data_IF_913760029944
#
_entry.id   IF_913760029944
#
_cell.length_a   1.000
_cell.length_b   1.000
_cell.length_c   1.000
_cell.angle_alpha   90.00
_cell.angle_beta   90.00
_cell.angle_gamma   90.00
#
_symmetry.space_group_name_H-M   'P 1'
#
loop_
_entity.id
_entity.type
_entity.pdbx_description
1 polymer ?
#
# COMPACT_ATOMS: atom_id res chain seq x y z
N UNK A 1 -57.42 63.25 -11.33
CA UNK A 1 -57.99 63.65 -12.93
C UNK A 1 -57.07 64.63 -13.18
N UNK A 2 -55.88 64.30 -14.27
CA UNK A 2 -55.35 65.45 -14.82
C UNK A 2 -54.57 66.61 -14.28
N UNK A 3 -53.19 66.77 -15.00
CA UNK A 3 -52.31 66.63 -16.05
C UNK A 3 -50.95 67.50 -15.99
N UNK A 4 -49.94 66.88 -16.26
CA UNK A 4 -48.56 67.33 -16.68
C UNK A 4 -48.70 68.79 -16.22
N UNK A 5 -46.65 68.41 -15.65
CA UNK A 5 -45.66 69.65 -16.13
C UNK A 5 -44.32 68.68 -16.32
N UNK A 6 -44.44 68.80 -17.62
CA UNK A 6 -42.86 67.80 -18.53
C UNK A 6 -41.95 69.11 -18.47
N UNK A 7 -40.67 68.93 -17.96
CA UNK A 7 -39.48 69.83 -17.71
C UNK A 7 -38.35 69.31 -18.27
N UNK A 8 -37.91 69.75 -19.55
CA UNK A 8 -37.08 68.90 -20.57
C UNK A 8 -35.70 69.72 -20.22
N UNK A 9 -34.61 68.93 -20.11
CA UNK A 9 -33.03 69.26 -19.71
C UNK A 9 -32.12 68.51 -19.79
N UNK A 10 -31.44 68.83 -20.92
CA UNK A 10 -30.15 67.83 -21.78
C UNK A 10 -29.47 67.25 -20.79
N UNK A 11 -28.62 66.12 -21.49
CA UNK A 11 -27.71 65.11 -20.94
C UNK A 11 -26.07 65.99 -20.45
N UNK A 12 -25.53 65.25 -19.51
CA UNK A 12 -23.79 65.62 -19.38
C UNK A 12 -23.28 64.42 -19.35
N UNK A 13 -22.02 64.57 -19.92
CA UNK A 13 -21.16 63.57 -20.40
C UNK A 13 -20.48 62.87 -19.31
N UNK A 14 -21.24 61.46 -19.08
CA UNK A 14 -19.86 60.32 -18.46
C UNK A 14 -18.84 60.06 -19.21
N UNK A 15 -17.62 60.57 -18.84
CA UNK A 15 -16.30 59.86 -18.94
C UNK A 15 -16.54 58.66 -18.84
N UNK A 16 -16.27 57.82 -19.86
CA UNK A 16 -15.54 56.34 -19.99
C UNK A 16 -14.56 56.20 -19.14
N UNK A 17 -14.34 55.29 -18.03
CA UNK A 17 -13.01 54.89 -17.76
C UNK A 17 -12.75 53.79 -17.99
N UNK A 18 -12.00 53.37 -18.88
CA UNK A 18 -11.39 52.12 -19.64
C UNK A 18 -10.97 51.61 -18.39
N UNK A 19 -11.53 49.91 -18.00
CA UNK A 19 -10.55 49.41 -16.90
C UNK A 19 -8.99 48.44 -17.68
N UNK A 20 -7.85 48.91 -17.02
CA UNK A 20 -6.76 48.70 -17.64
C UNK A 20 -6.73 46.73 -17.51
N UNK A 21 -6.39 46.59 -18.63
CA UNK A 21 -6.17 44.65 -18.65
C UNK A 21 -4.86 44.56 -18.17
N UNK A 22 -4.83 44.04 -17.20
CA UNK A 22 -3.95 43.20 -16.69
C UNK A 22 -3.12 41.43 -17.44
N UNK A 23 -2.61 41.32 -17.39
CA UNK A 23 -2.22 40.06 -18.59
C UNK A 23 -1.68 39.06 -17.06
N UNK A 24 -2.53 38.37 -16.67
CA UNK A 24 -2.29 37.18 -16.16
C UNK A 24 -3.38 36.57 -15.44
N UNK A 25 -3.95 35.59 -16.20
CA UNK A 25 -4.51 34.54 -16.40
C UNK A 25 -3.95 33.07 -16.97
N UNK A 26 -2.89 32.37 -16.37
CA UNK A 26 -2.50 30.82 -16.43
C UNK A 26 -3.02 29.78 -16.10
N UNK A 27 -4.73 29.89 -15.63
CA UNK A 27 -5.18 29.25 -14.54
C UNK A 27 -6.13 28.30 -15.47
N UNK A 28 -6.48 29.06 -16.99
CA UNK A 28 -7.37 27.99 -17.82
C UNK A 28 -6.24 27.05 -18.68
N UNK A 29 -5.39 26.86 -18.83
CA UNK A 29 -4.57 26.27 -19.53
C UNK A 29 -3.99 25.07 -18.88
N UNK A 30 -4.54 24.66 -17.85
CA UNK A 30 -4.11 23.70 -17.20
C UNK A 30 -5.41 22.83 -16.79
N UNK A 31 -6.55 23.30 -17.01
CA UNK A 31 -7.92 22.36 -17.40
C UNK A 31 -8.11 22.25 -18.29
N UNK A 32 -7.76 22.61 -19.56
CA UNK A 32 -7.46 22.14 -20.55
C UNK A 32 -6.60 21.07 -21.11
N UNK A 33 -6.00 20.62 -20.28
CA UNK A 33 -4.87 19.71 -20.33
C UNK A 33 -5.24 18.28 -19.78
N UNK A 34 -6.01 18.14 -18.91
CA UNK A 34 -6.11 17.19 -17.80
C UNK A 34 -7.56 16.80 -18.71
N UNK A 35 -8.63 17.43 -19.33
CA UNK A 35 -9.82 17.36 -20.05
C UNK A 35 -9.16 16.64 -21.45
N UNK A 36 -8.45 17.00 -22.04
CA UNK A 36 -7.75 16.31 -23.52
C UNK A 36 -7.27 14.94 -22.72
N UNK A 37 -6.42 14.46 -21.99
CA UNK A 37 -5.94 13.25 -21.65
C UNK A 37 -6.93 12.32 -21.00
N UNK A 38 -8.09 13.11 -20.19
CA UNK A 38 -9.40 12.04 -20.16
C UNK A 38 -10.04 11.41 -20.92
N UNK A 39 -10.41 12.36 -22.37
CA UNK A 39 -10.77 11.90 -23.70
C UNK A 39 -9.94 11.10 -24.51
N UNK A 40 -8.63 11.37 -24.50
CA UNK A 40 -8.10 10.28 -25.06
C UNK A 40 -7.90 8.60 -24.11
N UNK A 41 -8.13 8.89 -22.68
CA UNK A 41 -7.78 7.74 -21.93
C UNK A 41 -9.38 6.68 -22.20
N UNK A 42 -10.54 7.64 -22.52
CA UNK A 42 -11.72 7.17 -22.96
C UNK A 42 -11.83 6.23 -23.94
N UNK A 43 -10.92 7.15 -24.96
CA UNK A 43 -11.66 6.42 -26.49
C UNK A 43 -10.21 5.30 -26.84
N UNK A 44 -8.84 5.16 -25.60
CA UNK A 44 -8.54 3.89 -26.06
C UNK A 44 -9.10 2.71 -25.33
N UNK A 45 -9.90 3.28 -24.04
CA UNK A 45 -10.50 2.15 -23.23
C UNK A 45 -11.77 1.38 -24.36
N UNK A 46 -12.68 2.51 -25.78
CA UNK A 46 -13.17 1.80 -25.76
C UNK A 46 -13.05 1.30 -27.39
N UNK A 47 -11.62 1.73 -27.23
CA UNK A 47 -11.17 0.17 -28.40
C UNK A 47 -10.80 -0.99 -28.27
N UNK A 48 -10.47 -0.64 -26.86
CA UNK A 48 -10.05 -1.94 -26.31
C UNK A 48 -11.38 -3.30 -25.95
N UNK A 49 -11.67 -2.46 -25.47
CA UNK A 49 -13.53 -3.37 -25.93
C UNK A 49 -13.99 -3.86 -26.68
N UNK A 50 -14.07 -2.91 -28.19
CA UNK A 50 -14.56 -3.67 -29.04
C UNK A 50 -13.33 -4.59 -29.92
N UNK A 51 -12.55 -5.01 -29.82
CA UNK A 51 -11.75 -5.95 -29.87
C UNK A 51 -11.80 -7.45 -29.61
N UNK A 52 -12.98 -7.78 -28.44
CA UNK A 52 -13.33 -8.60 -27.91
C UNK A 52 -14.86 -9.81 -27.98
N UNK A 53 -15.21 -9.42 -29.22
CA UNK A 53 -16.46 -9.41 -30.01
C UNK A 53 -16.53 -10.35 -31.21
N UNK A 54 -15.18 -10.88 -31.53
CA UNK A 54 -15.18 -11.99 -32.73
C UNK A 54 -14.28 -13.12 -32.19
N UNK A 55 -15.33 -13.51 -31.58
CA UNK A 55 -15.04 -15.41 -32.12
C UNK A 55 -15.99 -16.19 -31.67
N UNK A 56 -17.09 -16.58 -31.96
CA UNK A 56 -18.00 -18.13 -31.77
C UNK A 56 -19.08 -18.01 -32.94
N UNK A 57 -18.74 -19.19 -33.89
CA UNK A 57 -20.06 -19.26 -35.02
C UNK A 57 -19.55 -20.73 -35.64
N UNK A 58 -20.65 -21.63 -35.11
CA UNK A 58 -20.72 -22.81 -35.60
C UNK A 58 -19.79 -24.05 -35.65
N UNK A 59 -20.26 -25.12 -34.95
CA UNK A 59 -20.68 -26.35 -35.95
C UNK A 59 -21.80 -26.96 -35.14
N UNK A 60 -22.94 -27.37 -36.37
CA UNK A 60 -23.81 -28.33 -35.74
C UNK A 60 -23.38 -29.78 -36.17
N UNK A 61 -23.80 -30.91 -35.82
CA UNK A 61 -25.20 -31.13 -35.37
C UNK A 61 -24.87 -33.14 -35.10
N UNK A 62 -25.63 -34.26 -34.23
CA UNK A 62 -25.85 -35.13 -34.87
C UNK A 62 -26.24 -35.47 -33.42
N UNK A 63 -28.01 -36.50 -33.64
CA UNK A 63 -28.32 -36.92 -32.56
C UNK A 63 -28.12 -38.46 -32.50
N UNK A 64 -28.62 -39.16 -31.69
CA UNK A 64 -28.63 -40.54 -31.43
C UNK A 64 -28.80 -40.92 -29.92
N UNK A 65 -30.60 -41.71 -29.95
CA UNK A 65 -31.05 -41.92 -28.93
C UNK A 65 -29.99 -42.89 -28.60
N UNK A 66 -29.83 -43.86 -27.45
CA UNK A 66 -30.36 -45.28 -27.10
C UNK A 66 -30.08 -45.24 -25.00
N UNK A 67 -31.55 -46.03 -24.70
CA UNK A 67 -31.55 -46.97 -23.24
C UNK A 67 -30.33 -47.11 -22.55
N UNK A 68 -30.77 -46.80 -21.05
CA UNK A 68 -30.37 -48.08 -19.61
C UNK A 68 -29.19 -48.81 -20.26
N UNK A 69 -28.65 -48.37 -18.93
CA UNK A 69 -28.58 -48.83 -17.52
C UNK A 69 -27.67 -48.41 -16.41
N UNK A 70 -27.49 -48.92 -14.93
CA UNK A 70 -27.05 -48.56 -13.75
C UNK A 70 -25.85 -49.67 -13.84
N UNK A 71 -24.67 -48.74 -12.94
CA UNK A 71 -23.72 -49.69 -11.68
C UNK A 71 -22.32 -49.19 -12.11
N UNK A 72 -21.57 -49.08 -11.29
CA UNK A 72 -20.68 -49.37 -9.68
C UNK A 72 -19.80 -48.32 -9.86
N UNK A 73 -19.31 -48.19 -8.20
CA UNK A 73 -18.35 -47.19 -8.26
C UNK A 73 -17.08 -47.94 -7.56
N UNK A 74 -16.15 -48.21 -8.60
CA UNK A 74 -14.63 -49.00 -8.35
C UNK A 74 -13.68 -47.50 -8.49
N UNK A 75 -12.88 -47.27 -7.37
CA UNK A 75 -11.12 -46.96 -7.11
C UNK A 75 -10.27 -48.01 -7.76
N UNK A 76 -9.31 -46.84 -8.42
CA UNK A 76 -8.22 -47.46 -7.56
C UNK A 76 -6.82 -46.09 -7.34
N UNK A 77 -6.58 -46.05 -6.47
CA UNK A 77 -5.38 -46.27 -6.07
C UNK A 77 -4.03 -45.51 -6.17
N UNK A 78 -3.51 -45.63 -5.12
CA UNK A 78 -2.03 -44.78 -5.13
C UNK A 78 -1.23 -44.97 -5.49
N UNK A 79 -0.48 -43.83 -5.86
CA UNK A 79 1.46 -43.91 -6.51
C UNK A 79 1.90 -42.84 -5.84
N UNK A 80 3.29 -43.50 -5.54
CA UNK A 80 4.20 -42.10 -4.58
C UNK A 80 4.71 -41.37 -5.32
N UNK A 81 5.24 -40.64 -5.27
CA UNK A 81 6.29 -39.51 -6.38
C UNK A 81 7.81 -40.20 -5.16
N UNK A 82 8.16 -40.47 -5.71
CA UNK A 82 9.69 -40.79 -5.76
C UNK A 82 10.36 -39.39 -6.11
N UNK A 83 11.28 -38.88 -5.55
CA UNK A 83 11.96 -37.83 -5.28
C UNK A 83 13.63 -38.43 -5.81
N UNK A 84 14.66 -38.11 -6.60
CA UNK A 84 15.49 -38.04 -6.42
C UNK A 84 16.54 -37.63 -5.14
N UNK A 85 17.66 -38.01 -4.77
CA UNK A 85 18.43 -37.33 -3.85
C UNK A 85 19.48 -36.39 -4.85
N UNK A 86 20.05 -35.85 -4.59
CA UNK A 86 21.00 -34.82 -5.24
C UNK A 86 22.17 -34.47 -4.11
N UNK A 87 23.11 -35.40 -3.28
CA UNK A 87 24.01 -34.88 -2.97
C UNK A 87 25.05 -34.45 -3.78
N UNK A 88 26.00 -33.27 -2.65
CA UNK A 88 27.57 -32.98 -3.26
C UNK A 88 27.48 -31.76 -3.72
N UNK A 89 28.25 -30.60 -3.42
CA UNK A 89 29.06 -30.51 -3.05
C UNK A 89 30.12 -29.44 -2.31
N UNK A 90 31.31 -29.53 -1.04
CA UNK A 90 31.61 -28.91 -0.48
C UNK A 90 32.61 -28.13 -1.33
N UNK A 91 32.32 -26.89 -1.11
CA UNK A 91 33.93 -25.85 -1.24
C UNK A 91 34.21 -25.06 0.04
N UNK A 92 35.15 -25.79 0.70
CA UNK A 92 36.04 -25.16 1.66
C UNK A 92 37.43 -24.47 0.97
N UNK A 93 37.37 -22.98 0.99
CA UNK A 93 38.90 -22.07 1.04
C UNK A 93 38.23 -21.04 1.78
N UNK A 94 39.45 -20.86 2.81
CA UNK A 94 39.95 -19.78 3.90
C UNK A 94 41.51 -19.86 3.31
N UNK A 95 41.89 -18.81 3.73
CA UNK A 95 42.01 -17.63 4.89
C UNK A 95 42.68 -16.31 4.23
N UNK A 96 42.55 -15.24 4.68
CA UNK A 96 42.96 -14.40 4.87
C UNK A 96 43.80 -13.32 4.23
N UNK A 97 43.71 -12.36 4.06
CA UNK A 97 44.16 -10.35 3.45
C UNK A 97 43.70 -9.43 5.03
N UNK A 98 44.87 -9.48 5.54
CA UNK A 98 44.58 -8.69 6.82
C UNK A 98 45.52 -7.59 6.21
N UNK A 99 44.69 -6.46 6.86
CA UNK A 99 45.24 -5.11 6.13
C UNK A 99 44.46 -3.78 7.12
N UNK A 100 45.27 -3.71 8.13
CA UNK A 100 45.55 -2.59 8.63
C UNK A 100 45.19 -1.39 8.92
N UNK A 101 44.40 -0.91 9.86
CA UNK A 101 43.95 0.70 10.19
C UNK A 101 44.66 0.76 10.85
N UNK A 102 45.53 2.19 10.91
CA UNK A 102 46.09 3.27 11.90
C UNK A 102 44.94 3.89 12.43
N UNK A 103 45.13 3.60 13.94
CA UNK A 103 44.82 4.94 15.27
C UNK A 103 45.17 6.15 15.24
N UNK A 104 44.57 7.03 14.78
CA UNK A 104 44.53 8.39 15.51
C UNK A 104 43.69 8.73 16.56
N UNK A 105 44.22 10.01 17.27
CA UNK A 105 44.02 10.17 18.55
C UNK A 105 42.70 11.20 18.98
N UNK A 106 42.37 11.23 20.39
CA UNK A 106 41.41 12.40 20.67
C UNK A 106 41.23 13.59 20.01
N UNK A 107 40.11 14.09 20.06
CA UNK A 107 39.53 15.19 20.09
C UNK A 107 38.15 15.66 20.61
N UNK A 108 38.13 15.38 22.12
CA UNK A 108 36.76 16.12 22.93
C UNK A 108 36.76 17.40 22.41
N UNK A 109 35.08 18.02 22.06
CA UNK A 109 34.98 19.82 22.86
C UNK A 109 33.17 19.27 22.67
N UNK A 110 32.54 19.21 23.63
CA UNK A 110 31.06 19.51 23.92
C UNK A 110 30.75 20.56 23.10
N UNK A 111 29.58 20.68 22.39
CA UNK A 111 29.01 21.53 21.87
C UNK A 111 27.54 21.27 21.94
N UNK A 112 26.38 21.45 23.55
CA UNK A 112 25.02 21.50 23.69
C UNK A 112 24.70 22.66 23.09
N UNK A 113 23.54 22.25 22.48
CA UNK A 113 22.57 23.30 21.56
C UNK A 113 21.26 22.84 20.96
N UNK A 114 20.02 22.13 21.88
CA UNK A 114 18.81 21.74 20.88
C UNK A 114 18.18 23.40 20.75
N UNK A 115 16.95 23.66 20.01
CA UNK A 115 16.02 22.63 19.34
C UNK A 115 16.03 23.09 18.16
N UNK A 116 16.57 23.24 17.52
CA UNK A 116 16.33 23.62 15.73
C UNK A 116 15.53 23.04 14.86
N UNK A 117 14.48 22.92 15.04
CA UNK A 117 13.01 22.11 14.37
C UNK A 117 13.42 22.19 12.66
N UNK A 118 14.57 21.77 11.97
CA UNK A 118 15.25 21.44 10.84
C UNK A 118 13.49 20.80 9.86
N UNK A 119 12.74 21.23 9.00
CA UNK A 119 12.07 20.40 8.39
C UNK A 119 12.92 19.15 7.69
N UNK A 120 12.27 18.23 8.06
CA UNK A 120 12.82 17.09 7.46
C UNK A 120 11.91 16.92 6.03
N UNK A 121 13.00 16.71 5.33
CA UNK A 121 12.60 16.76 3.69
C UNK A 121 11.92 15.27 4.01
N UNK A 122 10.88 14.90 4.11
CA UNK A 122 9.83 13.64 4.54
C UNK A 122 8.95 13.87 2.77
N UNK A 123 9.80 13.33 2.13
CA UNK A 123 9.08 12.79 0.27
C UNK A 123 7.49 12.45 0.94
N UNK A 124 7.04 12.23 1.56
CA UNK A 124 5.11 12.04 1.83
C UNK A 124 4.78 13.56 2.53
N UNK A 125 5.62 14.45 2.97
CA UNK A 125 4.79 15.56 3.93
C UNK A 125 3.90 16.23 3.00
N UNK A 126 2.28 16.10 3.39
CA UNK A 126 1.35 17.05 3.18
C UNK A 126 1.58 18.43 2.90
N UNK A 127 1.33 19.16 2.00
CA UNK A 127 1.53 20.84 2.55
C UNK A 127 0.82 21.05 3.50
N UNK A 128 1.04 21.44 4.62
CA UNK A 128 0.86 22.25 5.66
C UNK A 128 -0.63 23.01 4.89
N UNK A 129 -1.81 22.64 5.29
CA UNK A 129 -3.40 22.98 5.18
C UNK A 129 -3.73 23.46 6.07
N UNK A 130 -4.55 24.40 6.94
CA UNK A 130 -4.96 24.88 7.68
C UNK A 130 -6.52 24.01 7.73
N UNK A 131 -7.15 22.69 7.71
CA UNK A 131 -8.28 22.47 7.25
C UNK A 131 -9.22 21.65 8.47
N UNK A 132 -10.20 22.23 8.51
CA UNK A 132 -10.95 21.73 9.83
C UNK A 132 -11.71 20.25 9.94
N UNK A 133 -11.30 19.43 8.66
CA UNK A 133 -12.22 18.05 8.65
C UNK A 133 -11.77 16.77 9.63
N UNK A 134 -10.31 17.20 9.86
CA UNK A 134 -9.58 17.05 11.18
C UNK A 134 -10.56 16.10 12.49
N UNK A 135 -11.44 17.19 12.77
CA UNK A 135 -12.09 17.27 14.18
C UNK A 135 -13.37 16.56 13.45
N UNK A 136 -13.52 15.77 12.56
CA UNK A 136 -14.78 15.14 12.47
C UNK A 136 -14.79 13.79 13.58
N UNK A 137 -15.68 13.71 14.08
CA UNK A 137 -15.69 12.17 15.26
C UNK A 137 -15.86 11.05 14.72
N UNK A 138 -16.29 10.86 13.08
CA UNK A 138 -16.25 9.37 12.53
C UNK A 138 -14.40 9.30 11.96
N UNK A 139 -13.61 10.39 11.24
CA UNK A 139 -12.31 10.31 11.04
C UNK A 139 -11.80 9.61 12.46
N UNK A 140 -11.77 10.35 14.14
CA UNK A 140 -10.97 10.37 14.98
C UNK A 140 -11.96 8.58 15.41
N UNK A 141 -13.06 8.57 15.57
CA UNK A 141 -13.31 7.09 15.81
C UNK A 141 -12.75 5.76 14.74
N UNK A 142 -12.73 6.23 13.44
CA UNK A 142 -12.24 4.67 12.93
C UNK A 142 -11.01 4.47 12.75
N UNK A 143 -10.02 6.02 12.83
CA UNK A 143 -8.75 5.93 13.12
C UNK A 143 -8.13 5.40 14.12
N UNK A 144 -8.52 5.46 15.49
CA UNK A 144 -8.32 5.35 16.77
C UNK A 144 -8.27 3.76 16.40
N UNK A 145 -9.18 3.35 15.81
CA UNK A 145 -9.46 1.46 15.78
C UNK A 145 -8.18 1.03 14.75
N UNK A 146 -7.03 1.90 14.20
CA UNK A 146 -6.25 1.32 13.53
C UNK A 146 -4.83 1.13 14.03
N UNK A 147 -3.81 0.27 13.75
CA UNK A 147 -2.54 0.34 14.72
C UNK A 147 -1.62 1.58 14.51
N UNK A 148 -1.90 2.23 13.40
CA UNK A 148 -1.60 3.38 13.27
C UNK A 148 -2.10 4.75 13.20
N UNK A 149 -2.84 5.11 14.24
CA UNK A 149 -3.75 6.22 14.61
C UNK A 149 -3.54 7.36 13.83
N UNK A 150 -2.53 7.78 14.34
CA UNK A 150 -1.62 9.80 13.60
C UNK A 150 -1.42 9.33 12.20
N UNK A 151 -0.92 8.26 11.41
CA UNK A 151 -0.60 7.93 9.96
C UNK A 151 -1.83 8.20 9.63
N UNK A 152 -2.75 6.94 10.18
CA UNK A 152 -4.48 6.87 9.57
C UNK A 152 -4.90 8.28 8.87
N UNK A 153 -5.15 8.87 10.37
CA UNK A 153 -5.48 10.27 10.31
C UNK A 153 -4.84 11.49 9.02
N UNK A 154 -3.07 11.81 9.09
CA UNK A 154 -2.63 12.47 8.37
C UNK A 154 -2.95 12.23 7.32
N UNK A 155 -2.99 10.49 6.45
CA UNK A 155 -3.20 10.27 5.02
C UNK A 155 -4.65 10.77 4.80
N UNK A 156 -5.73 10.53 5.39
CA UNK A 156 -6.76 10.74 5.11
C UNK A 156 -6.95 12.42 5.01
N UNK A 157 -6.55 13.47 5.74
CA UNK A 157 -6.11 14.95 5.86
C UNK A 157 -6.77 15.44 4.38
N UNK A 158 -5.84 15.23 3.00
CA UNK A 158 -5.85 15.75 2.07
C UNK A 158 -6.95 15.52 1.52
N UNK A 159 -7.83 14.40 1.79
CA UNK A 159 -9.00 13.64 0.87
C UNK A 159 -10.22 14.43 2.08
N UNK A 160 -10.18 14.23 3.46
CA UNK A 160 -11.26 15.07 4.16
C UNK A 160 -11.63 16.29 4.30
N UNK A 161 -10.45 17.21 3.74
CA UNK A 161 -10.08 18.66 3.64
C UNK A 161 -11.18 19.06 2.35
N UNK A 162 -10.74 17.98 1.53
CA UNK A 162 -11.65 18.27 0.01
C UNK A 162 -12.77 18.26 -0.09
N UNK A 163 -13.50 16.83 0.88
CA UNK A 163 -14.26 16.63 0.27
C UNK A 163 -15.35 16.13 2.77
N UNK A 164 -15.32 17.27 3.02
CA UNK A 164 -15.50 17.06 3.91
C UNK A 164 -17.17 16.29 4.21
N UNK A 165 -18.17 16.41 3.13
CA UNK A 165 -19.50 15.72 3.65
C UNK A 165 -19.23 14.93 3.60
N UNK A 166 -18.26 14.07 3.22
CA UNK A 166 -17.76 12.74 3.02
C UNK A 166 -17.29 12.16 4.62
N UNK A 167 -16.51 12.70 4.87
CA UNK A 167 -15.38 12.53 6.55
C UNK A 167 -16.73 11.97 7.21
N UNK A 168 -18.42 11.90 7.11
CA UNK A 168 -19.38 11.31 7.90
C UNK A 168 -19.19 10.10 7.56
N UNK A 169 -18.63 9.51 6.86
CA UNK A 169 -19.16 8.39 6.08
C UNK A 169 -17.92 6.90 5.77
N UNK A 170 -17.95 6.12 7.32
CA UNK A 170 -17.04 5.05 7.02
C UNK A 170 -16.37 4.33 5.54
N UNK A 171 -17.07 4.28 5.18
CA UNK A 171 -16.72 3.90 3.59
C UNK A 171 -15.69 4.45 2.62
N UNK A 172 -16.47 6.08 2.73
CA UNK A 172 -16.19 6.45 2.28
C UNK A 172 -14.52 7.32 2.90
N UNK A 173 -14.18 7.14 4.29
CA UNK A 173 -13.02 7.16 4.28
C UNK A 173 -12.22 5.68 4.03
N UNK A 174 -12.82 5.01 4.32
CA UNK A 174 -11.56 3.36 4.00
C UNK A 174 -11.29 3.86 2.58
N UNK A 175 -12.53 4.35 1.54
CA UNK A 175 -12.02 4.53 0.28
C UNK A 175 -10.75 6.08 0.18
N UNK A 176 -10.60 6.64 0.95
CA UNK A 176 -10.29 7.70 0.96
C UNK A 176 -8.30 7.10 1.50
N UNK A 177 -8.38 6.61 2.37
CA UNK A 177 -7.44 6.04 2.98
C UNK A 177 -6.77 4.53 1.36
N UNK A 178 -7.59 3.98 1.15
CA UNK A 178 -6.78 2.99 -0.37
C UNK A 178 -6.18 4.23 -1.16
N UNK A 179 -6.93 5.34 -1.65
CA UNK A 179 -6.65 6.68 -2.63
C UNK A 179 -5.48 6.70 -2.17
N UNK A 180 -5.20 7.32 -0.64
CA UNK A 180 -3.76 7.90 -0.11
C UNK A 180 -2.88 6.60 0.36
N UNK A 181 -3.09 5.78 0.25
CA UNK A 181 -1.92 4.31 -0.23
C UNK A 181 -1.51 4.47 -1.87
N UNK A 182 -2.63 4.58 -2.40
CA UNK A 182 -1.85 4.33 -3.97
C UNK A 182 -1.28 5.63 -4.17
N UNK A 183 -1.53 7.22 -4.06
CA UNK A 183 -0.73 7.96 -3.91
C UNK A 183 0.67 7.71 -3.19
N UNK A 184 0.90 7.37 -1.84
CA UNK A 184 1.75 6.97 -1.20
C UNK A 184 2.78 5.86 -2.13
N UNK A 185 2.06 4.42 -2.71
CA UNK A 185 2.69 3.98 -3.14
C UNK A 185 3.14 4.49 -4.72
N UNK A 186 2.85 4.68 -5.43
CA UNK A 186 3.41 5.78 -6.87
C UNK A 186 4.48 6.82 -6.38
N UNK A 187 4.54 7.25 -5.29
CA UNK A 187 5.89 7.84 -5.03
C UNK A 187 6.94 6.98 -4.86
N UNK A 188 6.72 5.77 -3.90
CA UNK A 188 7.67 4.95 -3.89
C UNK A 188 7.92 4.45 -5.19
N UNK A 189 7.72 4.13 -6.05
CA UNK A 189 7.27 3.30 -7.41
C UNK A 189 8.07 4.61 -8.63
N UNK A 190 8.21 5.85 -8.28
CA UNK A 190 8.97 6.80 -8.93
C UNK A 190 10.44 7.18 -8.52
N UNK A 191 10.42 6.49 -7.21
CA UNK A 191 11.52 6.78 -6.69
C UNK A 191 12.35 5.70 -7.04
N UNK A 192 12.49 4.08 -7.26
CA UNK A 192 12.37 2.81 -7.72
C UNK A 192 12.71 2.62 -8.99
N UNK A 193 12.35 3.33 -9.69
CA UNK A 193 12.62 3.80 -11.48
C UNK A 193 13.69 4.77 -11.52
N UNK A 194 14.29 5.25 -10.82
CA UNK A 194 15.10 6.01 -11.02
C UNK A 194 16.10 6.40 -11.24
N UNK A 195 16.86 5.82 -12.69
CA UNK A 195 18.10 5.80 -13.30
C UNK A 195 19.06 6.10 -12.22
N UNK A 196 19.41 7.03 -11.95
CA UNK A 196 20.23 7.77 -10.94
C UNK A 196 20.17 7.02 -9.65
N UNK A 197 19.42 6.73 -9.58
CA UNK A 197 19.63 5.71 -7.43
C UNK A 197 20.80 4.89 -8.14
N UNK A 198 21.59 5.09 -7.13
CA UNK A 198 23.02 4.00 -7.18
C UNK A 198 22.36 2.33 -6.89
N UNK A 199 20.92 1.90 -7.06
CA UNK A 199 20.35 0.90 -6.19
C UNK A 199 19.48 0.41 -7.40
N UNK A 200 19.91 1.08 -8.75
CA UNK A 200 18.88 0.67 -9.61
C UNK A 200 18.84 -0.91 -10.12
N UNK A 201 19.56 -1.64 -9.71
CA UNK A 201 19.64 -3.17 -10.27
C UNK A 201 18.71 -3.82 -8.61
N UNK A 202 18.56 -3.60 -7.75
CA UNK A 202 17.62 -4.00 -6.55
C UNK A 202 16.82 -3.32 -6.76
N UNK A 203 16.77 -2.30 -6.89
CA UNK A 203 14.84 -1.55 -7.11
C UNK A 203 14.23 -2.04 -8.27
N UNK A 204 15.01 -2.80 -9.35
CA UNK A 204 14.04 -3.29 -10.13
C UNK A 204 13.04 -4.49 -9.54
N UNK A 205 13.49 -5.06 -8.61
CA UNK A 205 12.53 -6.06 -7.79
C UNK A 205 11.47 -4.99 -7.13
N UNK A 206 11.68 -3.88 -6.66
CA UNK A 206 11.11 -3.07 -6.41
C UNK A 206 10.15 -2.40 -7.08
N UNK A 207 9.97 -2.07 -8.20
CA UNK A 207 9.44 -1.41 -9.11
C UNK A 207 8.32 -2.68 -9.26
N UNK A 208 8.45 -3.85 -9.68
CA UNK A 208 7.89 -5.27 -9.76
C UNK A 208 6.97 -5.11 -8.84
N UNK A 209 7.51 -5.14 -8.05
CA UNK A 209 6.08 -5.64 -6.52
C UNK A 209 5.32 -4.67 -6.33
N UNK A 210 6.26 -3.02 -6.42
CA UNK A 210 5.05 -1.81 -6.38
C UNK A 210 3.79 -2.33 -7.53
N UNK A 211 4.28 -2.33 -8.24
CA UNK A 211 2.91 -2.47 -9.83
C UNK A 211 1.84 -3.29 -9.17
N UNK A 212 1.86 -4.83 -8.42
CA UNK A 212 1.76 -5.26 -8.52
C UNK A 212 0.87 -5.17 -7.06
N UNK A 213 1.01 -3.82 -6.03
CA UNK A 213 0.69 -3.66 -5.39
C UNK A 213 -0.45 -2.47 -5.61
N UNK A 214 -0.29 -1.77 -6.36
CA UNK A 214 -1.20 -1.02 -7.26
C UNK A 214 -2.48 -1.32 -7.42
N UNK A 215 -1.81 -2.31 -8.27
CA UNK A 215 -2.87 -3.53 -9.01
C UNK A 215 -3.89 -3.84 -7.54
N UNK A 216 -3.35 -4.69 -6.49
CA UNK A 216 -3.99 -4.94 -5.58
C UNK A 216 -5.00 -3.75 -5.37
N UNK A 217 -4.30 -3.00 -4.87
CA UNK A 217 -5.46 -1.91 -4.02
C UNK A 217 -6.07 -0.87 -4.92
N UNK A 218 -6.03 -1.07 -6.25
CA UNK A 218 -7.03 -0.83 -7.48
C UNK A 218 -8.75 -1.80 -6.92
N UNK A 219 -8.16 -3.16 -6.89
CA UNK A 219 -8.99 -3.93 -6.65
C UNK A 219 -9.65 -3.88 -5.60
N UNK A 220 -8.90 -3.68 -4.74
CA UNK A 220 -9.74 -3.33 -3.16
C UNK A 220 -10.49 -1.93 -2.93
N UNK A 221 -10.30 -1.32 -4.25
CA UNK A 221 -10.47 -0.03 -4.20
C UNK A 221 -12.16 -0.34 -5.16
N UNK A 222 -11.98 -1.04 -6.31
CA UNK A 222 -13.31 -1.38 -6.89
C UNK A 222 -14.14 -1.95 -5.93
N UNK A 223 -13.50 -3.00 -5.05
CA UNK A 223 -14.34 -3.70 -4.22
C UNK A 223 -15.26 -3.10 -2.86
N UNK A 224 -15.04 -1.82 -2.66
CA UNK A 224 -16.02 -0.62 -1.96
C UNK A 224 -17.03 -0.75 -1.82
N UNK A 225 -17.51 -0.39 -3.40
CA UNK A 225 -18.45 0.39 -3.60
C UNK A 225 -20.06 -1.16 -3.48
N UNK A 226 -19.56 -2.51 -3.50
CA UNK A 226 -20.05 -3.38 -3.28
C UNK A 226 -20.38 -4.21 -2.03
N UNK A 227 -19.19 -3.46 -1.40
CA UNK A 227 -19.04 -3.87 0.37
C UNK A 227 -18.46 -5.60 0.82
N UNK A 228 -17.53 -5.66 -0.81
CA UNK A 228 -16.90 -7.49 -1.17
C UNK A 228 -15.98 -6.95 0.25
N UNK A 229 -16.06 -7.56 1.72
CA UNK A 229 -15.43 -7.32 2.34
C UNK A 229 -14.25 -8.32 2.60
N UNK A 230 -14.42 -9.52 1.62
CA UNK A 230 -13.94 -10.37 1.18
C UNK A 230 -12.41 -10.50 0.23
N UNK A 231 -13.19 -9.84 -1.19
CA UNK A 231 -11.94 -9.20 -1.66
C UNK A 231 -11.55 -8.21 -1.26
N UNK A 232 -12.11 -6.89 -0.48
CA UNK A 232 -11.12 -6.17 0.16
C UNK A 232 -9.84 -6.24 0.95
N UNK A 233 -10.25 -7.13 1.94
CA UNK A 233 -9.53 -8.04 2.56
C UNK A 233 -8.36 -8.44 1.90
N UNK A 234 -8.34 -9.59 1.06
CA UNK A 234 -7.73 -10.36 0.34
C UNK A 234 -6.87 -9.63 -0.76
N UNK A 235 -7.22 -8.88 -1.06
CA UNK A 235 -6.54 -7.50 -1.95
C UNK A 235 -5.73 -6.87 -1.09
N UNK A 236 -6.03 -5.78 -0.08
CA UNK A 236 -5.17 -5.36 0.55
C UNK A 236 -4.09 -6.07 1.77
N UNK A 237 -4.63 -7.48 2.02
CA UNK A 237 -3.51 -8.70 2.12
C UNK A 237 -1.96 -8.47 1.36
N UNK A 238 -2.54 -8.97 0.17
CA UNK A 238 -1.79 -9.22 -0.97
C UNK A 238 -0.75 -8.20 -1.21
N UNK A 239 -1.27 -6.53 -1.37
CA UNK A 239 -0.56 -5.46 -1.13
C UNK A 239 0.33 -5.08 -0.24
N UNK A 240 -0.05 -5.30 0.87
CA UNK A 240 0.92 -5.46 2.00
C UNK A 240 2.14 -6.25 1.97
N UNK A 241 2.19 -7.63 1.49
CA UNK A 241 2.95 -8.63 1.04
C UNK A 241 3.65 -8.40 0.17
N UNK A 242 3.32 -7.67 -0.61
CA UNK A 242 3.99 -6.97 -2.45
C UNK A 242 4.61 -5.56 -1.48
N UNK A 243 4.23 -5.29 -0.78
CA UNK A 243 5.03 -3.43 -0.67
C UNK A 243 6.45 -4.00 0.54
N UNK A 244 6.12 -5.34 1.36
CA UNK A 244 7.06 -5.30 2.33
C UNK A 244 8.30 -6.25 1.47
N UNK A 245 8.16 -6.95 0.64
CA UNK A 245 8.92 -7.86 -0.44
C UNK A 245 10.36 -6.48 -0.55
N UNK A 246 9.82 -5.21 -1.06
CA UNK A 246 10.91 -4.75 -1.54
C UNK A 246 12.41 -4.29 -0.69
N UNK A 247 11.60 -4.54 0.77
CA UNK A 247 12.75 -4.42 1.73
C UNK A 247 13.79 -5.41 2.05
N UNK A 248 12.81 -6.79 1.80
CA UNK A 248 13.71 -8.06 1.68
C UNK A 248 14.88 -8.15 1.05
N UNK A 249 14.54 -7.57 -0.40
CA UNK A 249 15.61 -7.68 -1.43
C UNK A 249 17.20 -6.75 -0.87
N UNK A 250 16.83 -5.78 0.00
CA UNK A 250 18.12 -4.86 0.27
C UNK A 250 18.93 -5.36 1.45
N UNK A 251 17.53 -6.76 2.21
CA UNK A 251 18.55 -7.11 3.40
C UNK A 251 19.15 -8.44 2.79
N UNK A 252 19.02 -9.06 1.70
CA UNK A 252 19.83 -10.02 1.14
C UNK A 252 20.92 -9.83 0.21
N UNK A 253 21.29 -8.52 -0.14
CA UNK A 253 22.89 -8.04 -0.47
C UNK A 253 22.98 -7.01 0.75
N UNK A 254 22.71 -7.26 2.11
CA UNK A 254 23.44 -6.80 3.15
C UNK A 254 23.52 -4.89 3.08
N UNK A 255 22.44 -4.51 2.32
CA UNK A 255 22.69 -3.36 2.06
C UNK A 255 21.34 -2.13 2.81
N UNK A 256 21.65 -1.05 2.92
CA UNK A 256 20.26 -0.51 3.72
C UNK A 256 19.68 0.12 2.77
N UNK A 257 18.46 -0.24 3.07
CA UNK A 257 17.28 0.23 1.60
C UNK A 257 16.56 1.85 1.57
N UNK A 258 17.69 1.95 0.30
CA UNK A 258 17.09 3.44 -0.08
C UNK A 258 15.81 3.59 -0.09
N UNK A 259 14.68 2.63 -0.01
CA UNK A 259 13.15 2.74 0.21
C UNK A 259 12.34 2.10 1.67
N UNK A 260 13.55 2.08 2.97
CA UNK A 260 13.24 1.80 3.67
C UNK A 260 11.69 2.73 4.24
N UNK A 261 11.86 4.20 4.43
CA UNK A 261 11.45 5.04 4.39
C UNK A 261 10.07 5.05 3.70
N UNK A 262 9.50 4.42 2.56
CA UNK A 262 8.63 4.10 1.78
C UNK A 262 8.04 2.31 1.87
N UNK A 263 9.03 1.54 2.42
CA UNK A 263 8.22 0.00 2.55
C UNK A 263 7.98 0.04 4.17
N UNK A 264 8.09 0.46 5.15
CA UNK A 264 8.01 0.71 6.51
C UNK A 264 6.69 1.39 6.42
N UNK A 265 6.59 2.70 5.67
CA UNK A 265 5.55 3.79 5.79
C UNK A 265 4.18 2.86 5.28
N UNK A 266 4.12 2.45 3.77
CA UNK A 266 3.07 1.97 3.13
C UNK A 266 3.01 0.50 3.97
N UNK A 267 3.81 -0.26 4.36
CA UNK A 267 2.96 -1.14 5.35
C UNK A 267 1.89 -1.10 6.14
N UNK A 268 2.25 0.00 6.89
CA UNK A 268 1.53 0.75 7.71
C UNK A 268 0.74 1.54 7.23
N UNK A 269 0.27 2.20 6.26
CA UNK A 269 -0.95 2.47 5.74
C UNK A 269 -1.95 1.72 4.72
N UNK A 270 -1.24 0.15 4.97
CA UNK A 270 -2.09 -0.56 4.60
C UNK A 270 -2.75 -1.65 5.67
N UNK A 271 -2.04 -1.58 6.65
CA UNK A 271 -3.02 -2.20 7.92
C UNK A 271 -4.01 -1.34 8.30
N UNK A 272 -3.67 -0.34 8.24
CA UNK A 272 -4.38 0.88 8.71
C UNK A 272 -5.61 0.83 7.96
N UNK A 273 -5.81 0.39 6.39
CA UNK A 273 -7.02 0.14 5.43
C UNK A 273 -7.83 -1.14 6.24
N UNK A 274 -6.82 -2.21 5.91
CA UNK A 274 -6.88 -3.55 7.05
C UNK A 274 -7.83 -3.74 8.30
N UNK A 275 -7.25 -2.25 9.14
CA UNK A 275 -8.24 -2.37 10.38
C UNK A 275 -9.33 -1.53 9.76
N UNK A 276 -9.30 -0.31 9.96
CA UNK A 276 -10.62 0.28 9.40
C UNK A 276 -11.99 -1.02 8.12
N UNK A 277 -11.63 -1.79 7.67
CA UNK A 277 -11.96 -2.54 7.36
C UNK A 277 -12.60 -4.00 8.03
N UNK A 278 -11.94 -4.13 8.99
CA UNK A 278 -12.31 -4.83 10.45
C UNK A 278 -13.39 -3.87 11.60
N UNK A 279 -12.95 -2.65 11.50
CA UNK A 279 -14.04 -2.34 12.07
C UNK A 279 -15.29 -1.74 11.55
N UNK A 280 -15.48 -1.47 10.18
CA UNK A 280 -16.54 -1.36 9.68
C UNK A 280 -17.22 -2.39 9.54
N UNK A 281 -16.56 -3.85 9.48
CA UNK A 281 -17.27 -5.01 9.56
C UNK A 281 -18.13 -5.52 10.70
N UNK A 282 -17.07 -5.51 11.71
CA UNK A 282 -17.02 -5.70 13.09
C UNK A 282 -18.46 -4.32 13.97
N UNK A 283 -18.49 -3.54 13.30
CA UNK A 283 -20.02 -3.07 13.88
C UNK A 283 -21.52 -3.86 13.81
N UNK A 284 -21.41 -4.60 13.04
CA UNK A 284 -22.43 -5.49 12.71
C UNK A 284 -22.52 -6.66 14.40
N UNK A 285 -22.24 -6.47 15.28
CA UNK A 285 -22.56 -6.93 16.41
C UNK A 285 -21.75 -8.01 16.69
N UNK A 286 -21.25 -8.03 18.23
CA UNK A 286 -20.80 -9.19 18.83
C UNK A 286 -19.61 -9.74 18.85
N UNK A 287 -18.86 -9.77 20.21
CA UNK A 287 -17.74 -10.46 20.89
C UNK A 287 -16.78 -11.02 19.93
N UNK A 288 -15.63 -10.53 21.09
CA UNK A 288 -14.08 -10.80 20.89
C UNK A 288 -14.23 -12.43 21.02
N UNK A 289 -14.26 -13.01 19.80
CA UNK A 289 -13.33 -14.27 19.27
C UNK A 289 -11.61 -13.83 19.53
N UNK A 290 -11.15 -14.30 20.78
CA UNK A 290 -9.10 -14.35 20.68
C UNK A 290 -9.49 -15.43 19.58
N UNK A 291 -8.13 -15.41 18.96
CA UNK A 291 -7.86 -16.07 18.03
C UNK A 291 -7.04 -16.75 19.10
N UNK A 292 -6.83 -18.32 18.24
CA UNK A 292 -6.23 -19.16 18.78
C UNK A 292 -4.69 -18.54 18.39
N UNK A 293 -3.76 -18.37 19.73
CA UNK A 293 -2.74 -18.27 19.31
C UNK A 293 -1.95 -19.42 19.45
N UNK A 294 -1.86 -20.09 17.99
CA UNK A 294 -0.98 -20.82 18.27
C UNK A 294 1.03 -20.92 18.60
N UNK A 295 1.01 -20.35 19.53
CA UNK A 295 2.57 -20.73 20.01
C UNK A 295 2.77 -22.12 20.17
N UNK A 296 3.76 -22.53 19.60
CA UNK A 296 4.18 -23.96 19.69
C UNK A 296 5.10 -24.19 21.25
N UNK A 297 5.01 -24.72 22.40
CA UNK A 297 5.43 -25.07 23.09
C UNK A 297 6.71 -25.69 23.49
N UNK A 298 7.65 -24.75 22.93
CA UNK A 298 8.85 -25.36 23.44
C UNK A 298 9.33 -26.77 24.77
N UNK A 299 9.88 -27.66 24.71
CA UNK A 299 9.90 -28.52 25.29
C UNK A 299 10.87 -28.37 26.08
N UNK A 300 10.22 -27.96 27.58
CA UNK A 300 10.83 -28.40 29.05
C UNK A 300 11.79 -29.97 29.07
N UNK A 301 13.45 -29.49 28.84
CA UNK A 301 13.66 -30.97 29.43
C UNK A 301 13.54 -31.44 30.87
N UNK A 302 13.41 -32.36 31.35
CA UNK A 302 13.75 -33.01 32.38
C UNK A 302 15.20 -32.89 33.12
N UNK A 303 15.27 -32.63 34.26
CA UNK A 303 16.21 -32.52 35.37
C UNK A 303 16.54 -33.79 35.88
N UNK A 304 17.49 -34.09 35.76
CA UNK A 304 18.40 -36.01 36.42
C UNK A 304 19.65 -35.35 37.49
N UNK A 305 18.78 -35.02 39.03
CA UNK A 305 20.02 -34.69 39.85
C UNK A 305 21.10 -36.28 39.86
N UNK A 306 21.87 -36.12 41.06
CA UNK A 306 23.29 -36.71 40.94
C UNK A 306 23.07 -37.65 41.92
N UNK A 307 23.74 -38.90 41.35
CA UNK A 307 24.40 -40.53 42.01
C UNK A 307 25.45 -40.68 42.57
N UNK A 308 25.88 -40.76 43.77
CA UNK A 308 27.17 -40.52 44.05
C UNK A 308 27.13 -42.26 44.59
N UNK A 309 28.96 -42.28 44.86
CA UNK A 309 29.28 -43.66 44.80
C UNK A 309 29.85 -45.09 44.04
N UNK A 310 30.77 -45.10 43.69
CA UNK A 310 32.26 -45.27 44.33
C UNK A 310 33.34 -46.55 43.96
N UNK A 311 34.19 -46.38 44.13
CA UNK A 311 36.10 -46.73 43.38
C UNK A 311 36.47 -48.33 43.53
N UNK A 312 36.64 -48.50 43.04
CA UNK A 312 37.81 -50.43 42.98
C UNK A 312 38.67 -50.16 41.51
N UNK A 313 39.39 -50.12 41.65
CA UNK A 313 40.59 -50.72 41.96
C UNK A 313 41.07 -51.78 41.06
N UNK A 314 41.74 -51.33 40.11
CA UNK A 314 42.64 -53.12 39.31
C UNK A 314 43.90 -52.74 39.54
N UNK A 315 44.76 -54.04 39.81
CA UNK A 315 46.03 -54.10 39.75
C UNK A 315 46.84 -54.63 38.31
N UNK A 316 47.85 -54.58 38.82
CA UNK A 316 48.70 -54.81 37.98
C UNK A 316 48.95 -56.30 37.30
N UNK A 317 49.13 -56.93 36.30
CA UNK A 317 49.45 -58.22 35.70
C UNK A 317 49.48 -58.38 34.57
#
# INVERSE_FOLDING_TARGET
>A
LQILKYKKSNPEKKKKKTPKFSPHNKKGHFAMKKMKQLIIFFLISSLISLSSISLSIASSEGGGDEAADPMDPTAPNSAPFAMPDADGDDNVLTPATLLKIPEADAGASDVELSPGLSPTSDPFAPAPSPGSGFNNPNVIKICQATDNPVLCAESLRPFVDKQPEKAGDSFSLLEMQIMATQEATQRALSVSINPKNPDVDTLKHCKDVYVEALSNLKEALEAVPTKDFGKIKAKLSAAMTNLGTCDEGFQEINKASSMEKFGGKLNKMVSNCLSMVASINGDKGEAQVEGPTAQAPQAKGPAAGPEVEGPEAEADG
#
